data_IF_063622763967
#
_entry.id   IF_063622763967
#
_cell.length_a   1.000
_cell.length_b   1.000
_cell.length_c   1.000
_cell.angle_alpha   90.00
_cell.angle_beta   90.00
_cell.angle_gamma   90.00
#
_symmetry.space_group_name_H-M   'P 1'
#
loop_
_entity.id
_entity.type
_entity.pdbx_description
1 polymer ?
#
# COMPACT_ATOMS: atom_id res chain seq x y z
N UNK A 1 -13.33 8.82 -55.55
CA UNK A 1 -13.36 7.30 -55.87
C UNK A 1 -12.03 6.75 -56.09
N UNK A 2 -11.18 6.45 -55.22
CA UNK A 2 -9.60 5.76 -55.20
C UNK A 2 -9.92 4.27 -54.81
N UNK A 3 -8.71 3.49 -54.61
CA UNK A 3 -9.44 2.20 -54.76
C UNK A 3 -8.99 1.68 -53.76
N UNK A 4 -9.99 0.43 -53.50
CA UNK A 4 -9.01 -0.21 -52.40
C UNK A 4 -7.88 -1.44 -52.38
N UNK A 5 -6.84 -1.27 -51.87
CA UNK A 5 -6.21 -2.13 -52.06
C UNK A 5 -6.32 -3.18 -50.89
N UNK A 6 -6.82 -4.36 -50.76
CA UNK A 6 -6.91 -5.78 -49.97
C UNK A 6 -5.46 -6.23 -50.33
N UNK A 7 -4.34 -5.98 -49.16
CA UNK A 7 -3.42 -7.42 -49.00
C UNK A 7 -3.32 -8.08 -47.91
N UNK A 8 -4.08 -10.18 -48.55
CA UNK A 8 -3.91 -10.58 -47.34
C UNK A 8 -2.15 -11.32 -47.10
N UNK A 9 -1.89 -10.91 -46.47
CA UNK A 9 -0.61 -11.98 -45.66
C UNK A 9 -0.87 -11.30 -44.22
N UNK A 10 -0.66 -12.88 -43.28
CA UNK A 10 -0.08 -13.16 -41.96
C UNK A 10 -0.78 -12.27 -40.85
N UNK A 11 -1.25 -13.16 -39.80
CA UNK A 11 -1.57 -12.44 -38.55
C UNK A 11 -0.18 -12.41 -37.42
N UNK A 12 0.40 -10.84 -37.88
CA UNK A 12 1.46 -10.60 -37.37
C UNK A 12 0.22 -10.09 -35.54
N UNK A 13 1.54 -10.64 -34.51
CA UNK A 13 0.42 -9.94 -33.23
C UNK A 13 1.44 -8.71 -33.13
N UNK A 14 0.05 -7.50 -33.30
CA UNK A 14 0.30 -6.60 -33.05
C UNK A 14 0.24 -6.37 -31.50
N UNK A 15 1.82 -6.01 -31.12
CA UNK A 15 2.03 -5.37 -29.46
C UNK A 15 1.36 -4.29 -29.60
N UNK A 16 0.01 -4.44 -29.26
CA UNK A 16 -0.54 -2.85 -28.52
C UNK A 16 0.57 -2.21 -27.18
N UNK A 17 1.60 -1.66 -27.66
CA UNK A 17 1.90 -0.45 -26.78
C UNK A 17 0.92 0.53 -26.55
N UNK A 18 0.75 0.85 -25.00
CA UNK A 18 0.05 2.08 -24.60
C UNK A 18 0.93 3.19 -25.47
N UNK A 19 0.81 4.23 -25.68
CA UNK A 19 1.38 5.55 -25.65
C UNK A 19 1.33 6.38 -25.12
N UNK A 20 2.91 6.73 -24.73
CA UNK A 20 3.27 7.26 -23.43
C UNK A 20 2.50 8.56 -23.25
N UNK A 21 2.15 8.35 -21.94
CA UNK A 21 1.33 10.35 -21.50
C UNK A 21 1.69 11.36 -21.96
N UNK A 22 1.75 12.48 -21.84
CA UNK A 22 2.33 13.73 -22.10
C UNK A 22 3.92 14.28 -21.08
N UNK A 23 4.85 14.08 -22.06
CA UNK A 23 5.92 14.30 -21.12
C UNK A 23 6.50 12.77 -20.98
N UNK A 24 6.06 11.79 -21.29
CA UNK A 24 6.57 10.74 -21.08
C UNK A 24 6.71 10.72 -19.48
N UNK A 25 5.21 10.88 -18.91
CA UNK A 25 5.04 10.26 -17.85
C UNK A 25 5.44 9.10 -17.58
N UNK A 26 6.16 8.03 -16.55
CA UNK A 26 6.83 6.87 -16.23
C UNK A 26 4.53 6.10 -15.50
N UNK A 27 4.02 5.53 -16.04
CA UNK A 27 2.99 4.18 -15.37
C UNK A 27 3.73 3.35 -14.66
N UNK A 28 3.68 2.93 -13.97
CA UNK A 28 3.63 1.63 -13.04
C UNK A 28 2.40 0.63 -13.04
N UNK A 29 2.93 -0.37 -13.96
CA UNK A 29 2.45 -1.89 -13.66
C UNK A 29 1.44 -1.89 -12.16
N UNK A 30 0.16 -1.27 -12.19
CA UNK A 30 -0.82 -1.84 -10.95
C UNK A 30 -2.16 -2.92 -10.92
N UNK A 31 -2.06 -4.02 -10.51
CA UNK A 31 -2.95 -4.99 -10.52
C UNK A 31 -4.38 -4.29 -9.57
N UNK A 32 -5.22 -4.23 -10.11
CA UNK A 32 -6.41 -3.47 -9.05
C UNK A 32 -7.85 -4.22 -9.64
N UNK A 33 -8.55 -4.60 -8.72
CA UNK A 33 -10.21 -5.22 -9.03
C UNK A 33 -11.29 -4.18 -9.03
N UNK A 34 -11.57 -3.97 -10.35
CA UNK A 34 -12.66 -3.03 -10.00
C UNK A 34 -14.33 -3.92 -10.82
N UNK A 35 -15.06 -3.00 -10.58
CA UNK A 35 -16.84 -3.21 -10.66
C UNK A 35 -16.70 -3.18 -12.11
N UNK A 36 -17.12 -4.32 -13.29
CA UNK A 36 -17.53 -4.27 -14.51
C UNK A 36 -18.61 -3.70 -14.56
N UNK A 37 -19.31 -3.52 -13.88
CA UNK A 37 -21.15 -3.22 -14.35
C UNK A 37 -21.28 -2.13 -13.28
N UNK A 38 -20.84 -1.13 -12.95
CA UNK A 38 -20.96 -0.01 -12.58
C UNK A 38 -19.77 1.02 -12.70
N UNK A 39 -19.81 2.18 -13.32
CA UNK A 39 -19.12 3.62 -13.11
C UNK A 39 -19.97 4.50 -12.61
N UNK A 40 -19.14 5.67 -12.11
CA UNK A 40 -19.37 6.53 -10.98
C UNK A 40 -19.73 7.72 -12.49
N UNK A 41 -20.23 8.61 -12.32
CA UNK A 41 -20.46 9.64 -13.31
C UNK A 41 -19.42 10.18 -13.87
N UNK A 42 -19.32 10.08 -15.36
CA UNK A 42 -17.64 10.62 -15.95
C UNK A 42 -17.07 9.08 -16.26
N UNK A 43 -17.84 8.32 -15.92
CA UNK A 43 -16.52 6.58 -16.57
C UNK A 43 -15.13 6.79 -15.49
N UNK A 44 -15.81 6.78 -13.58
CA UNK A 44 -14.59 6.81 -13.14
C UNK A 44 -14.95 5.31 -12.61
N UNK A 45 -13.54 4.55 -12.52
CA UNK A 45 -13.57 3.24 -12.74
C UNK A 45 -13.73 3.49 -10.77
N UNK A 46 -14.20 2.18 -10.16
CA UNK A 46 -14.73 2.22 -8.75
C UNK A 46 -13.85 0.44 -8.44
N UNK A 47 -12.96 0.76 -7.42
CA UNK A 47 -11.96 -0.58 -7.72
C UNK A 47 -12.86 -1.19 -6.12
N UNK A 48 -12.40 -2.61 -5.89
CA UNK A 48 -12.91 -3.51 -5.04
C UNK A 48 -12.14 -3.13 -3.78
N UNK A 49 -12.46 -3.36 -2.43
CA UNK A 49 -11.73 -3.55 -1.09
C UNK A 49 -12.52 -4.46 -0.40
N UNK A 50 -11.11 -5.16 -0.11
CA UNK A 50 -11.54 -6.65 0.75
C UNK A 50 -11.36 -6.52 2.05
N UNK A 51 -12.49 -5.79 2.96
CA UNK A 51 -12.58 -5.55 4.51
C UNK A 51 -13.85 -6.37 5.03
N UNK A 52 -12.66 -7.19 6.37
CA UNK A 52 -13.35 -8.06 7.14
C UNK A 52 -14.19 -7.21 8.27
N UNK A 53 -15.58 -7.43 7.62
CA UNK A 53 -16.98 -6.58 8.75
C UNK A 53 -16.97 -7.78 9.22
N UNK A 54 -16.95 -7.54 10.81
CA UNK A 54 -17.31 -8.71 11.71
C UNK A 54 -18.40 -7.90 12.44
N UNK A 55 -18.99 -7.29 12.04
CA UNK A 55 -20.48 -6.70 12.82
C UNK A 55 -21.47 -5.56 12.03
N UNK A 56 -22.45 -5.02 12.03
CA UNK A 56 -23.45 -3.92 11.64
C UNK A 56 -24.27 -3.64 12.55
N UNK A 57 -24.81 -4.58 13.56
CA UNK A 57 -25.85 -3.61 14.18
C UNK A 57 -25.82 -3.17 15.42
N UNK A 58 -24.56 -3.67 15.87
CA UNK A 58 -24.05 -2.98 17.22
C UNK A 58 -24.28 -1.32 17.51
N UNK A 59 -23.79 -0.65 16.18
CA UNK A 59 -23.62 0.34 16.33
C UNK A 59 -24.71 0.97 15.84
N UNK A 60 -25.15 2.53 15.80
CA UNK A 60 -26.50 3.28 15.81
C UNK A 60 -26.45 3.10 14.01
N UNK A 61 -27.17 3.14 13.46
CA UNK A 61 -27.33 3.66 11.70
C UNK A 61 -26.43 2.26 11.23
N UNK A 62 -26.49 1.03 11.54
CA UNK A 62 -25.57 -0.42 10.93
C UNK A 62 -24.50 0.34 10.56
N UNK A 63 -23.55 0.78 11.20
CA UNK A 63 -22.22 1.29 11.19
C UNK A 63 -21.61 -0.06 11.03
N UNK A 64 -21.02 -0.51 9.89
CA UNK A 64 -20.17 -1.17 9.94
C UNK A 64 -18.71 -1.30 10.69
N UNK A 65 -18.22 -2.67 11.70
CA UNK A 65 -17.55 -2.94 12.39
C UNK A 65 -16.44 -3.83 12.03
N UNK A 66 -14.92 -3.26 11.54
CA UNK A 66 -14.09 -3.72 10.45
C UNK A 66 -13.02 -4.23 11.54
N UNK A 67 -12.33 -5.85 11.25
CA UNK A 67 -10.99 -6.20 11.90
C UNK A 67 -10.12 -5.06 11.82
N UNK A 68 -9.37 -4.69 12.47
CA UNK A 68 -8.53 -3.82 12.94
C UNK A 68 -7.19 -4.34 12.37
N UNK A 69 -6.98 -5.45 12.41
CA UNK A 69 -5.96 -6.92 12.25
C UNK A 69 -4.36 -6.40 13.28
N UNK A 70 -4.68 -5.69 14.04
CA UNK A 70 -3.80 -5.67 15.16
C UNK A 70 -3.88 -6.32 16.24
N UNK A 71 -2.74 -6.79 16.61
CA UNK A 71 -2.16 -8.09 18.11
C UNK A 71 -2.20 -7.19 18.79
N UNK A 72 -2.93 -6.71 19.80
CA UNK A 72 -3.16 -6.14 20.85
C UNK A 72 -2.62 -7.80 21.99
N UNK A 73 -1.84 -7.22 23.16
CA UNK A 73 -1.32 -8.03 23.80
C UNK A 73 -1.44 -7.79 25.05
N UNK A 74 -1.95 -6.69 25.32
CA UNK A 74 -2.36 -6.42 26.81
C UNK A 74 -3.35 -4.96 26.59
N UNK A 75 -3.97 -4.76 27.71
CA UNK A 75 -4.99 -3.54 27.94
C UNK A 75 -4.85 -2.90 29.25
N UNK A 76 -5.12 -3.95 30.42
CA UNK A 76 -5.17 -3.81 31.56
C UNK A 76 -3.80 -2.51 31.92
N UNK A 77 -2.43 -3.07 32.09
CA UNK A 77 -1.54 -2.33 32.70
C UNK A 77 -1.31 -1.25 32.69
N UNK A 78 -2.08 -0.42 31.48
CA UNK A 78 -1.83 0.85 31.88
C UNK A 78 -3.20 1.47 32.20
N UNK A 79 -2.38 2.73 32.78
CA UNK A 79 -3.83 3.46 33.56
C UNK A 79 -4.64 3.74 32.18
N UNK A 80 -6.15 3.88 32.38
CA UNK A 80 -6.91 3.95 31.17
C UNK A 80 -7.48 3.21 29.94
N UNK A 81 -6.58 2.04 30.10
CA UNK A 81 -7.04 0.74 29.00
C UNK A 81 -6.42 0.88 27.73
N UNK A 82 -5.34 1.41 27.84
CA UNK A 82 -4.77 1.92 27.08
C UNK A 82 -3.80 0.87 26.02
N UNK A 83 -4.27 0.49 25.00
CA UNK A 83 -4.14 -1.07 24.29
C UNK A 83 -2.26 -0.93 24.18
N UNK A 84 -1.52 -1.97 24.83
CA UNK A 84 -0.12 -2.13 23.60
C UNK A 84 -0.63 -3.52 22.96
N UNK A 85 0.53 -3.17 21.82
CA UNK A 85 0.17 -3.98 20.08
C UNK A 85 1.77 -4.28 19.86
N UNK A 86 1.79 -5.92 19.64
CA UNK A 86 3.05 -6.47 19.22
C UNK A 86 3.12 -5.61 18.18
N UNK A 87 4.12 -4.97 17.57
CA UNK A 87 4.96 -4.34 16.67
C UNK A 87 5.79 -5.65 15.64
N UNK A 88 5.94 -6.81 16.36
CA UNK A 88 7.04 -7.96 15.42
C UNK A 88 8.28 -7.25 15.54
N UNK A 89 9.16 -6.49 15.71
CA UNK A 89 10.16 -5.73 15.69
C UNK A 89 11.40 -6.49 16.95
N UNK A 90 12.29 -6.69 16.83
CA UNK A 90 13.39 -6.94 17.57
C UNK A 90 13.76 -6.19 18.20
N UNK A 91 13.54 -5.92 19.51
CA UNK A 91 14.20 -4.83 20.62
C UNK A 91 15.27 -5.47 21.23
N UNK A 92 16.81 -4.47 20.96
CA UNK A 92 17.87 -5.18 22.25
C UNK A 92 17.49 -3.45 22.87
N UNK A 93 18.06 -3.74 24.67
CA UNK A 93 18.35 -3.23 25.60
C UNK A 93 19.97 -1.90 24.83
N UNK A 94 19.41 -0.95 24.79
CA UNK A 94 20.94 -0.03 24.53
C UNK A 94 21.58 0.36 25.84
N UNK A 95 22.90 0.03 26.09
CA UNK A 95 23.68 0.05 27.12
C UNK A 95 24.05 2.27 26.84
N UNK A 96 23.80 2.49 25.84
CA UNK A 96 24.48 3.56 25.52
C UNK A 96 23.14 4.42 25.35
N UNK A 97 21.99 4.44 25.13
CA UNK A 97 21.06 5.30 25.54
C UNK A 97 20.88 5.80 27.19
N UNK A 98 20.16 6.70 27.57
CA UNK A 98 19.50 7.17 28.84
C UNK A 98 18.39 6.44 29.19
N UNK A 99 18.75 5.66 30.54
CA UNK A 99 17.15 5.13 30.73
C UNK A 99 17.44 3.23 30.00
N UNK A 100 18.54 2.93 29.39
CA UNK A 100 18.36 2.07 28.57
C UNK A 100 17.02 1.81 27.40
N UNK A 101 17.24 2.93 26.71
CA UNK A 101 16.65 3.14 25.79
C UNK A 101 16.41 1.97 24.50
N UNK A 102 15.58 1.06 24.00
CA UNK A 102 15.97 -0.03 23.63
C UNK A 102 16.11 0.29 21.74
N UNK A 103 16.20 -0.18 21.14
CA UNK A 103 16.71 -0.01 19.70
C UNK A 103 16.64 -1.15 19.10
N UNK A 104 15.70 -1.13 18.05
CA UNK A 104 15.37 -2.31 17.16
C UNK A 104 17.06 -2.99 16.27
N UNK A 105 17.20 -3.81 15.98
CA UNK A 105 18.07 -4.93 15.92
C UNK A 105 18.42 -5.00 13.95
N UNK A 106 17.05 -4.31 13.64
CA UNK A 106 16.77 -4.55 12.05
C UNK A 106 18.21 -3.96 11.12
N UNK A 107 18.61 -4.96 10.24
CA UNK A 107 19.37 -4.01 9.05
C UNK A 107 19.08 -2.47 8.94
N UNK A 108 20.53 -1.51 9.53
CA UNK A 108 19.81 -0.30 8.75
C UNK A 108 20.67 -0.29 7.60
N UNK A 109 19.73 -0.19 6.35
CA UNK A 109 20.57 -0.21 5.33
C UNK A 109 21.77 1.37 5.21
N UNK A 110 22.38 1.14 5.37
CA UNK A 110 24.15 1.98 5.41
C UNK A 110 24.43 2.35 4.13
N UNK A 111 23.12 2.66 2.96
CA UNK A 111 23.35 3.18 1.86
C UNK A 111 24.11 4.59 2.00
N UNK A 112 24.86 5.54 3.45
CA UNK A 112 25.36 6.14 3.19
C UNK A 112 26.77 6.02 4.36
N UNK A 113 27.56 4.99 4.27
CA UNK A 113 28.90 5.13 4.35
C UNK A 113 29.68 6.73 4.06
N UNK A 114 28.71 7.93 3.63
CA UNK A 114 28.75 9.23 3.59
C UNK A 114 28.57 9.91 5.15
N UNK A 115 29.81 9.80 6.11
CA UNK A 115 30.34 10.32 7.09
C UNK A 115 29.88 12.08 6.49
N UNK A 116 28.56 12.24 7.28
CA UNK A 116 28.18 13.54 7.21
C UNK A 116 29.74 14.20 6.95
N UNK A 117 30.04 15.39 6.14
CA UNK A 117 31.03 15.97 6.03
C UNK A 117 31.71 16.88 7.22
N UNK A 118 33.43 16.24 6.84
CA UNK A 118 33.97 16.78 7.44
C UNK A 118 33.77 18.47 8.27
N UNK A 119 33.74 18.95 9.20
CA UNK A 119 33.83 20.46 9.42
C UNK A 119 35.04 20.58 9.57
N UNK A 120 35.90 21.47 8.42
CA UNK A 120 36.98 22.11 8.55
C UNK A 120 36.95 23.48 9.86
#
# INVERSE_FOLDING_TARGET
MATSNKSDDKGELELYQTPPLPNNRPVAEQSLDYITDGTLPGNRPITISHLDVVDTETLPNHRPIIRSGLDIVNMEQMSGGRPIIRLGLPLMPSSDLPNNRPISTGSVDDSSGILMGFID
#
